data_IF_815415338983
#
_entry.id   IF_815415338983
#
_cell.length_a   1.000
_cell.length_b   1.000
_cell.length_c   1.000
_cell.angle_alpha   90.00
_cell.angle_beta   90.00
_cell.angle_gamma   90.00
#
_symmetry.space_group_name_H-M   'P 1'
#
loop_
_entity.id
_entity.type
_entity.pdbx_description
1 polymer ?
#
# COMPACT_ATOMS: atom_id res chain seq x y z
N UNK A 1 -2.44 -0.48 17.77
CA UNK A 1 -2.92 -1.08 16.46
C UNK A 1 -2.01 -1.72 15.89
N UNK A 2 -2.88 -2.90 15.06
CA UNK A 2 -2.17 -3.69 14.47
C UNK A 2 -1.16 -2.88 13.19
N UNK A 3 -1.49 -1.99 13.03
CA UNK A 3 -0.72 -1.77 11.76
C UNK A 3 0.12 -0.27 12.06
N UNK A 4 1.13 -0.28 11.43
CA UNK A 4 2.10 1.07 11.69
C UNK A 4 2.34 1.84 10.49
N UNK A 5 1.14 2.87 10.61
CA UNK A 5 1.25 4.04 9.28
C UNK A 5 1.98 5.04 9.86
N UNK A 6 3.45 5.95 9.18
CA UNK A 6 4.23 6.70 9.08
C UNK A 6 4.56 7.13 8.18
N UNK A 7 4.64 8.68 8.03
CA UNK A 7 5.46 9.21 7.02
C UNK A 7 7.04 9.57 7.19
N UNK A 8 7.50 8.90 6.69
CA UNK A 8 9.34 8.85 6.49
C UNK A 8 10.12 10.57 6.91
N UNK A 9 10.69 10.96 7.88
CA UNK A 9 11.07 12.18 7.61
C UNK A 9 11.70 12.63 6.60
N UNK A 10 11.47 13.97 6.30
CA UNK A 10 12.08 14.52 5.25
C UNK A 10 12.39 13.97 3.81
N UNK A 11 10.97 12.77 3.61
CA UNK A 11 11.02 12.51 2.43
C UNK A 11 9.69 11.83 2.19
N UNK A 12 8.78 12.05 0.29
CA UNK A 12 7.69 11.82 0.61
C UNK A 12 7.05 10.35 -0.22
N UNK A 13 7.19 9.64 1.34
CA UNK A 13 7.12 7.88 1.83
C UNK A 13 6.30 7.97 2.81
N UNK A 14 4.74 7.28 2.32
CA UNK A 14 4.03 6.95 3.56
C UNK A 14 4.42 5.03 4.31
N UNK A 15 4.54 4.79 4.68
CA UNK A 15 5.07 3.49 4.79
C UNK A 15 3.79 2.64 6.21
N UNK A 16 3.70 2.04 5.83
CA UNK A 16 2.13 0.93 6.09
C UNK A 16 2.63 -0.43 6.65
N UNK A 17 2.82 -0.97 7.74
CA UNK A 17 3.30 -2.00 7.90
C UNK A 17 2.66 -2.63 9.28
N UNK A 18 1.37 -3.23 8.77
CA UNK A 18 1.17 -4.51 9.28
C UNK A 18 1.78 -5.48 10.50
N UNK A 19 0.96 -5.60 11.39
CA UNK A 19 1.98 -6.36 12.42
C UNK A 19 1.11 -7.86 12.01
N UNK A 20 2.41 -8.65 11.69
CA UNK A 20 2.14 -10.04 11.04
C UNK A 20 0.55 -10.84 11.61
N UNK A 21 1.29 -10.57 13.19
CA UNK A 21 0.53 -11.80 14.28
C UNK A 21 -0.91 -11.33 15.05
N UNK A 22 -1.24 -9.92 14.50
CA UNK A 22 -2.61 -9.24 14.52
C UNK A 22 -3.39 -9.08 13.50
N UNK A 23 -2.81 -8.68 12.78
CA UNK A 23 -3.45 -8.51 11.00
C UNK A 23 -4.69 -9.16 10.93
N UNK A 24 -6.15 -8.15 11.01
CA UNK A 24 -6.79 -8.62 10.07
C UNK A 24 -7.74 -7.92 9.11
N UNK A 25 -7.51 -8.81 7.72
CA UNK A 25 -7.65 -7.76 6.62
C UNK A 25 -9.35 -7.28 7.20
N UNK A 26 -10.55 -8.18 7.19
CA UNK A 26 -11.67 -7.47 7.67
C UNK A 26 -11.79 -6.18 8.59
N UNK A 27 -11.21 -6.50 10.07
CA UNK A 27 -11.13 -5.45 10.45
C UNK A 27 -10.20 -3.97 10.61
N UNK A 28 -9.08 -4.27 9.68
CA UNK A 28 -7.64 -3.34 10.04
C UNK A 28 -7.79 -2.36 8.62
N UNK A 29 -8.30 -3.48 7.59
CA UNK A 29 -8.16 -2.14 6.60
C UNK A 29 -8.83 -1.23 5.79
N UNK A 30 -9.82 -1.19 6.59
CA UNK A 30 -11.07 0.09 6.50
C UNK A 30 -10.51 0.85 7.40
N UNK A 31 -9.89 0.49 8.66
CA UNK A 31 -9.92 1.72 9.41
C UNK A 31 -8.02 2.40 8.96
N UNK A 32 -7.38 1.43 8.25
CA UNK A 32 -5.95 1.75 7.65
C UNK A 32 -5.71 2.76 6.43
N UNK A 33 -7.17 1.78 5.72
CA UNK A 33 -7.88 3.06 4.64
C UNK A 33 -7.91 4.58 5.23
N UNK A 34 -8.91 4.57 5.80
CA UNK A 34 -8.91 5.89 6.48
C UNK A 34 -7.87 7.13 7.03
N UNK A 35 -6.49 6.00 7.95
CA UNK A 35 -5.57 6.66 8.53
C UNK A 35 -4.74 6.98 7.59
N UNK A 36 -4.41 6.16 6.31
CA UNK A 36 -3.77 6.71 5.07
C UNK A 36 -4.43 7.95 4.33
N UNK A 37 -5.91 8.07 4.17
CA UNK A 37 -6.35 9.23 3.67
C UNK A 37 -6.27 10.31 3.88
N UNK A 38 -5.89 10.19 5.31
CA UNK A 38 -6.02 11.40 6.14
C UNK A 38 -4.34 11.94 6.22
N UNK A 39 -3.34 11.51 5.95
CA UNK A 39 -2.36 11.61 5.70
C UNK A 39 -2.14 12.15 4.29
N UNK A 40 -2.76 11.54 3.06
CA UNK A 40 -2.41 12.16 1.94
C UNK A 40 -3.59 13.49 1.80
N UNK A 41 -4.04 13.32 1.88
CA UNK A 41 -5.56 14.72 1.90
C UNK A 41 -4.19 16.26 3.13
N UNK A 42 -3.30 15.81 4.13
CA UNK A 42 -3.08 16.36 4.36
C UNK A 42 -1.15 17.04 3.98
N UNK A 43 -1.21 15.77 3.05
CA UNK A 43 0.18 16.56 2.48
C UNK A 43 -0.11 17.42 0.79
N UNK A 44 0.93 17.96 0.99
CA UNK A 44 1.15 19.51 -0.26
C UNK A 44 1.46 18.65 -0.83
N UNK A 45 1.84 17.57 -1.30
CA UNK A 45 2.96 16.69 -2.10
C UNK A 45 2.37 15.59 -2.33
N UNK A 46 2.79 14.97 -3.52
CA UNK A 46 2.33 13.59 -3.40
C UNK A 46 3.19 11.92 -3.06
N UNK A 47 2.69 11.47 -2.62
CA UNK A 47 3.35 10.29 -1.45
C UNK A 47 3.28 8.96 -2.29
N UNK A 48 4.69 8.45 -1.92
CA UNK A 48 4.79 7.12 -2.45
C UNK A 48 4.48 6.66 -0.91
N UNK A 49 3.37 5.47 -1.78
CA UNK A 49 2.82 4.29 -0.22
C UNK A 49 3.99 3.01 -0.77
N UNK A 50 4.65 2.64 0.94
CA UNK A 50 4.77 1.53 0.44
C UNK A 50 4.11 0.67 1.66
N UNK A 51 3.88 -0.64 1.16
CA UNK A 51 3.00 -1.40 2.12
C UNK A 51 3.95 -2.84 2.25
N UNK A 52 4.61 -2.43 3.85
CA UNK A 52 5.28 -3.81 4.08
C UNK A 52 4.59 -4.87 4.62
N UNK A 53 4.34 -6.14 4.02
CA UNK A 53 3.86 -6.97 3.91
C UNK A 53 4.29 -8.53 4.76
N UNK A 54 5.78 -8.15 4.84
CA UNK A 54 6.74 -8.78 4.92
C UNK A 54 5.73 -9.46 6.35
N UNK A 55 6.21 -10.71 6.06
CA UNK A 55 5.36 -12.14 6.83
C UNK A 55 3.89 -12.28 7.07
N UNK A 56 3.48 -11.76 6.34
CA UNK A 56 1.82 -11.20 6.27
C UNK A 56 1.32 -12.51 5.29
N UNK A 57 0.49 -13.35 5.82
CA UNK A 57 -0.25 -14.07 5.01
C UNK A 57 -1.76 -13.78 4.99
N UNK A 58 -2.86 -14.34 4.24
CA UNK A 58 -4.39 -13.95 4.48
C UNK A 58 -4.50 -15.13 3.14
N UNK A 59 -6.07 -15.69 3.38
CA UNK A 59 -6.16 -16.06 2.46
C UNK A 59 -6.52 -15.62 0.85
N UNK A 60 -7.61 -16.02 -0.26
CA UNK A 60 -7.73 -15.32 -1.45
C UNK A 60 -8.75 -14.46 -0.96
N UNK A 61 -9.76 -14.68 -0.33
CA UNK A 61 -11.23 -13.89 -0.21
C UNK A 61 -10.43 -12.64 1.06
N UNK A 62 -9.38 -12.57 1.48
CA UNK A 62 -9.62 -11.80 2.32
C UNK A 62 -8.35 -10.94 1.29
N UNK A 63 -7.88 -11.11 0.24
CA UNK A 63 -7.12 -10.75 -0.70
C UNK A 63 -7.97 -9.69 -1.66
N UNK A 64 -8.97 -10.43 -1.73
CA UNK A 64 -10.51 -9.76 -2.54
C UNK A 64 -11.01 -8.09 -1.98
N UNK A 65 -11.18 -9.28 -0.97
CA UNK A 65 -12.11 -8.08 0.16
C UNK A 65 -11.14 -6.59 0.70
N UNK A 66 -10.08 -6.82 0.68
CA UNK A 66 -8.59 -6.02 0.61
C UNK A 66 -8.47 -5.28 -0.11
N UNK A 67 -8.53 -5.82 -1.40
CA UNK A 67 -8.34 -4.73 -2.76
C UNK A 67 -9.52 -4.19 -2.83
N UNK A 68 -10.99 -4.61 -2.65
CA UNK A 68 -11.88 -4.08 -2.84
C UNK A 68 -12.28 -2.52 -2.44
N UNK A 69 -11.97 -2.79 -0.36
CA UNK A 69 -11.72 -1.73 0.15
C UNK A 69 -11.37 -0.31 -0.57
N UNK A 70 -9.57 -1.11 -0.71
CA UNK A 70 -8.63 0.06 -1.41
C UNK A 70 -8.45 0.75 -2.37
N UNK A 71 -9.52 -0.09 -3.42
CA UNK A 71 -9.92 0.72 -4.89
C UNK A 71 -11.16 0.86 -5.31
N UNK A 72 -12.02 0.77 -4.61
CA UNK A 72 -13.67 0.69 -5.14
C UNK A 72 -14.38 1.25 -3.96
N UNK A 73 -13.42 1.78 -3.23
CA UNK A 73 -14.79 2.57 -2.29
C UNK A 73 -14.64 4.13 -2.77
N UNK A 74 -15.66 5.13 -2.51
CA UNK A 74 -15.66 6.33 -2.81
C UNK A 74 -14.42 6.78 -2.88
N UNK A 75 -13.66 6.56 -1.07
CA UNK A 75 -12.65 7.38 -0.71
C UNK A 75 -11.56 6.00 -0.47
N UNK A 76 -11.06 5.43 -1.36
CA UNK A 76 -9.99 4.08 -1.33
C UNK A 76 -8.69 5.07 -1.50
N UNK A 77 -8.27 4.74 -0.91
CA UNK A 77 -6.26 5.05 -0.59
C UNK A 77 -5.56 4.70 -2.39
N UNK A 78 -6.15 3.97 -2.77
CA UNK A 78 -5.34 3.67 -3.72
C UNK A 78 -5.87 4.67 -5.23
N UNK A 79 -7.18 5.18 -5.52
CA UNK A 79 -7.43 6.21 -6.19
C UNK A 79 -7.43 7.71 -5.98
N UNK A 80 -6.61 8.31 -4.25
CA UNK A 80 -6.55 9.53 -4.31
C UNK A 80 -5.33 10.00 -5.09
N UNK A 81 -5.32 11.18 -5.45
CA UNK A 81 -4.83 12.26 -6.46
C UNK A 81 -3.63 12.49 -6.00
N UNK A 82 -3.07 12.14 -4.55
CA UNK A 82 -2.00 12.35 -4.19
C UNK A 82 -0.97 11.28 -4.20
N UNK A 83 -1.39 10.09 -4.28
CA UNK A 83 -0.71 9.12 -4.48
C UNK A 83 -0.13 8.51 -5.66
N UNK A 84 1.13 8.60 -5.43
CA UNK A 84 2.18 8.69 -6.62
C UNK A 84 2.54 7.31 -7.19
N UNK A 85 2.74 6.54 -6.47
CA UNK A 85 2.85 4.98 -7.30
C UNK A 85 2.59 4.43 -5.74
N UNK A 86 2.14 3.05 -5.86
CA UNK A 86 1.74 1.55 -4.87
C UNK A 86 3.29 0.87 -5.04
N UNK A 87 3.86 0.55 -3.79
CA UNK A 87 5.25 -0.13 -3.52
C UNK A 87 5.39 -1.33 -2.80
N UNK A 88 5.29 -2.73 -2.89
CA UNK A 88 4.28 -3.90 -1.95
C UNK A 88 5.90 -4.72 -1.80
N UNK A 89 6.04 -4.50 -0.61
CA UNK A 89 7.02 -5.78 -0.17
C UNK A 89 6.29 -7.22 0.42
N UNK A 90 6.36 -8.10 -0.17
CA UNK A 90 6.13 -9.18 0.18
C UNK A 90 6.90 -10.22 -0.84
N UNK A 91 7.22 -11.85 -0.22
CA UNK A 91 7.55 -12.98 -0.99
C UNK A 91 6.39 -13.58 -1.04
N UNK A 92 5.23 -13.55 -0.44
CA UNK A 92 3.93 -14.22 -0.45
C UNK A 92 3.11 -14.35 -1.76
N UNK A 93 3.14 -15.45 -2.55
CA UNK A 93 2.16 -14.99 -4.37
C UNK A 93 1.46 -14.77 -4.15
N UNK A 94 0.16 -14.45 -2.87
CA UNK A 94 -1.30 -13.85 -3.63
C UNK A 94 -1.03 -12.56 -3.52
N UNK A 95 -0.07 -12.31 -2.89
CA UNK A 95 -0.06 -10.36 -3.03
C UNK A 95 0.48 -10.04 -3.97
N UNK A 96 1.53 -10.73 -4.73
CA UNK A 96 2.85 -10.31 -6.03
C UNK A 96 1.30 -10.47 -7.06
N UNK A 97 0.42 -11.42 -7.02
CA UNK A 97 -0.63 -11.72 -8.26
C UNK A 97 -1.66 -10.33 -7.64
N UNK A 98 -2.04 -10.22 -6.50
CA UNK A 98 -2.96 -8.90 -6.47
C UNK A 98 -2.28 -7.88 -6.52
N UNK A 99 -1.28 -7.36 -6.75
CA UNK A 99 -0.30 -5.93 -7.29
C UNK A 99 -0.74 -6.40 -8.33
N UNK A 100 -0.13 -7.28 -9.47
CA UNK A 100 -0.48 -7.26 -11.29
C UNK A 100 -2.15 -7.62 -11.37
N UNK A 101 -2.73 -7.57 -10.78
CA UNK A 101 -4.39 -7.03 -10.92
C UNK A 101 -4.42 -6.20 -10.72
N UNK A 102 -4.12 -5.16 -9.83
CA UNK A 102 -4.19 -3.89 -9.73
C UNK A 102 -4.39 -2.63 -11.26
N UNK A 103 -3.72 -3.61 -12.23
CA UNK A 103 -3.53 -2.95 -13.79
C UNK A 103 -4.98 -2.79 -14.43
N UNK A 104 -5.15 -4.02 -13.78
CA UNK A 104 -7.03 -4.08 -14.79
C UNK A 104 -7.80 -2.79 -14.43
N UNK A 105 -8.72 -2.63 -15.76
CA UNK A 105 -9.63 -1.27 -15.27
C UNK A 105 -10.56 -1.37 -14.36
N UNK A 106 -11.07 -2.70 -13.69
CA UNK A 106 -11.87 -2.88 -12.61
C UNK A 106 -11.42 -2.60 -11.56
N UNK A 107 -10.27 -2.30 -11.09
CA UNK A 107 -9.05 -1.86 -9.93
C UNK A 107 -8.27 -1.00 -10.38
N UNK A 108 -8.68 0.14 -11.00
CA UNK A 108 -7.98 1.27 -11.58
C UNK A 108 -7.12 1.53 -12.15
N UNK A 109 -6.28 0.57 -13.04
CA UNK A 109 -5.36 0.35 -13.64
C UNK A 109 -4.30 0.88 -13.19
N UNK A 110 -3.99 0.48 -11.80
CA UNK A 110 -3.01 1.10 -10.90
C UNK A 110 -1.33 -0.05 -11.61
N UNK A 111 -0.42 0.83 -11.57
CA UNK A 111 0.98 -0.17 -11.72
C UNK A 111 1.61 0.04 -10.59
N UNK A 112 1.78 -1.01 -9.98
CA UNK A 112 2.32 -1.46 -8.65
C UNK A 112 4.22 -2.33 -8.79
N UNK A 113 4.71 -2.12 -7.75
CA UNK A 113 5.43 -2.59 -8.30
C UNK A 113 6.08 -2.68 -7.03
N UNK A 114 6.71 -4.58 -6.99
CA UNK A 114 6.41 -5.60 -6.09
C UNK A 114 8.45 -6.30 -5.54
N UNK A 115 8.74 -5.69 -4.68
CA UNK A 115 9.98 -6.58 -4.18
C UNK A 115 9.86 -7.19 -2.70
N UNK A 116 11.30 -7.87 -2.30
CA UNK A 116 10.75 -8.97 -1.64
C UNK A 116 11.42 -8.60 -0.33
N UNK A 117 12.40 -7.33 -0.12
CA UNK A 117 12.52 -6.65 0.99
C UNK A 117 12.38 -5.56 0.99
N UNK A 118 11.80 -4.63 2.57
CA UNK A 118 11.78 -3.43 2.64
C UNK A 118 12.94 -2.23 1.63
N UNK A 119 14.32 -2.99 2.35
CA UNK A 119 15.42 -2.07 1.70
C UNK A 119 15.18 -1.85 0.22
N UNK A 120 15.02 -3.21 -0.61
CA UNK A 120 14.91 -2.58 -2.13
C UNK A 120 14.24 -1.99 -2.37
N UNK A 121 12.94 -1.66 -1.72
CA UNK A 121 11.75 -0.81 -1.92
C UNK A 121 12.33 0.09 -1.54
N UNK A 122 12.73 0.41 -0.49
CA UNK A 122 13.03 1.98 -0.25
C UNK A 122 14.24 2.32 -1.28
N UNK A 123 14.87 1.92 -1.99
CA UNK A 123 16.42 2.23 -2.66
C UNK A 123 15.35 2.02 -3.98
N UNK A 124 14.39 1.21 -4.32
CA UNK A 124 13.72 2.33 -5.81
C UNK A 124 12.87 2.91 -5.62
N UNK A 125 12.17 3.65 -4.56
CA UNK A 125 11.42 4.77 -4.34
C UNK A 125 12.55 6.18 -4.38
N UNK A 126 13.27 5.88 -3.41
CA UNK A 126 14.71 7.04 -3.49
C UNK A 126 15.40 7.16 -4.27
N UNK A 127 15.14 6.07 -5.37
CA UNK A 127 15.75 6.71 -7.01
C UNK A 127 15.19 7.06 -8.08
N UNK A 128 13.60 6.84 -7.15
CA UNK A 128 12.83 7.43 -8.24
C UNK A 128 12.53 8.63 -7.89
N UNK A 129 12.62 9.08 -6.60
CA UNK A 129 12.30 10.58 -5.92
C UNK A 129 13.40 11.10 -6.92
N UNK A 130 14.57 11.39 -6.43
CA UNK A 130 16.01 11.27 -7.27
C UNK A 130 15.72 11.44 -8.73
N UNK A 131 15.27 10.92 -9.56
CA UNK A 131 15.13 11.23 -11.00
C UNK A 131 13.75 11.69 -11.40
N UNK A 132 13.30 11.99 -10.59
CA UNK A 132 12.36 13.30 -10.64
C UNK A 132 11.82 14.54 -10.63
#
# INVERSE_FOLDING_TARGET
>A
MTTEITLLPGEPIMLNRPDPATFSVAKDVPVDNERMLQLLDSSDQPLYLIMDLTNVKVGFSDVVMGMATLTKTSRAVLRHPNLKQLVVVTTFELFTLAAKALKQAQYGGLEAQVFPTLDEALAYVRQSIAAG
#
